data_IF_377402160015
#
_entry.id   IF_377402160015
#
_cell.length_a   1.000
_cell.length_b   1.000
_cell.length_c   1.000
_cell.angle_alpha   90.00
_cell.angle_beta   90.00
_cell.angle_gamma   90.00
#
_symmetry.space_group_name_H-M   'P 1'
#
loop_
_entity.id
_entity.type
_entity.pdbx_description
1 polymer ?
#
# COMPACT_ATOMS: atom_id res chain seq x y z
N UNK A 1 63.87 46.83 48.50
CA UNK A 1 63.21 47.48 47.31
C UNK A 1 63.69 47.57 46.03
N UNK A 2 63.20 46.90 45.11
CA UNK A 2 63.47 46.48 43.80
C UNK A 2 62.90 47.44 42.85
N UNK A 3 63.46 47.95 42.22
CA UNK A 3 63.03 48.50 40.97
C UNK A 3 62.39 47.75 40.06
N UNK A 4 61.58 47.96 39.63
CA UNK A 4 60.56 47.27 38.37
C UNK A 4 59.51 48.32 37.75
N UNK A 5 60.62 49.04 36.75
CA UNK A 5 60.26 49.57 35.65
C UNK A 5 61.25 49.81 34.63
N UNK A 6 62.52 49.39 34.45
CA UNK A 6 63.61 49.55 33.26
C UNK A 6 63.06 48.64 32.07
N UNK A 7 62.27 47.41 32.47
CA UNK A 7 61.82 46.58 31.31
C UNK A 7 60.94 46.52 30.49
N UNK A 8 59.59 46.91 31.20
CA UNK A 8 58.49 47.33 30.11
C UNK A 8 58.31 48.40 29.38
N UNK A 9 59.38 49.19 29.45
CA UNK A 9 59.67 51.06 28.74
C UNK A 9 60.61 49.76 27.33
N UNK A 10 61.68 49.13 27.53
CA UNK A 10 62.09 48.73 26.54
C UNK A 10 61.47 47.90 25.58
N UNK A 11 60.72 47.03 26.10
CA UNK A 11 59.70 46.25 24.99
C UNK A 11 59.12 47.13 24.23
N UNK A 12 58.28 48.37 24.53
CA UNK A 12 57.39 49.27 23.64
C UNK A 12 58.29 50.05 22.73
N UNK A 13 59.64 50.26 22.88
CA UNK A 13 60.67 51.21 22.15
C UNK A 13 60.70 49.91 21.43
N UNK A 14 61.38 48.90 21.11
CA UNK A 14 61.67 47.60 20.26
C UNK A 14 60.10 47.74 19.24
N UNK A 15 58.77 47.00 20.03
CA UNK A 15 58.46 46.95 19.21
C UNK A 15 57.41 48.45 18.32
N UNK A 16 57.95 49.80 18.71
CA UNK A 16 58.03 51.25 17.66
C UNK A 16 59.02 51.00 16.80
N UNK A 17 60.14 50.77 17.27
CA UNK A 17 61.56 50.13 16.10
C UNK A 17 61.06 49.91 15.42
N UNK A 18 60.08 48.47 15.55
CA UNK A 18 60.31 47.29 14.41
C UNK A 18 59.09 47.32 13.49
N UNK A 19 58.22 48.38 14.13
CA UNK A 19 57.31 49.18 13.60
C UNK A 19 57.57 50.55 12.13
N UNK A 20 58.36 50.86 13.08
CA UNK A 20 58.91 52.11 11.92
C UNK A 20 60.05 51.26 10.69
N UNK A 21 60.67 50.56 10.97
CA UNK A 21 61.45 49.60 10.26
C UNK A 21 60.64 49.05 9.34
N UNK A 22 59.77 48.28 9.60
CA UNK A 22 58.88 47.77 9.03
C UNK A 22 57.84 48.76 7.68
N UNK A 23 57.39 49.41 8.36
CA UNK A 23 56.93 50.79 6.88
C UNK A 23 58.00 51.85 6.59
N UNK A 24 59.26 51.71 7.03
CA UNK A 24 60.37 51.83 6.00
C UNK A 24 60.83 51.41 4.79
N UNK A 25 60.93 49.80 5.30
CA UNK A 25 60.86 48.69 4.65
C UNK A 25 60.02 48.47 3.39
N UNK A 26 58.37 48.89 3.41
CA UNK A 26 57.42 48.82 2.68
C UNK A 26 57.82 49.83 1.62
N UNK A 27 57.75 51.48 2.55
CA UNK A 27 57.96 52.30 1.30
C UNK A 27 59.18 51.94 0.22
N UNK A 28 60.71 51.30 0.62
CA UNK A 28 61.18 51.37 0.02
C UNK A 28 61.10 50.32 -0.87
N UNK A 29 60.40 49.33 -0.78
CA UNK A 29 59.65 48.41 -1.72
C UNK A 29 58.77 48.96 -2.54
N UNK A 30 57.84 49.36 -2.53
CA UNK A 30 56.92 50.64 -3.12
C UNK A 30 57.54 51.09 -4.21
N UNK A 31 58.16 51.93 -3.35
CA UNK A 31 59.20 52.55 -4.39
C UNK A 31 59.82 52.08 -5.33
N UNK A 32 60.72 50.86 -5.25
CA UNK A 32 61.27 50.00 -6.30
C UNK A 32 60.36 49.15 -7.36
N UNK A 33 58.84 48.83 -6.59
CA UNK A 33 58.44 48.23 -7.30
C UNK A 33 57.57 49.56 -8.46
N UNK A 34 57.75 50.86 -8.12
CA UNK A 34 57.13 51.53 -8.72
C UNK A 34 58.36 51.96 -10.13
N UNK A 35 59.61 52.13 -9.74
CA UNK A 35 60.52 52.45 -10.97
C UNK A 35 60.37 51.30 -12.00
N UNK A 36 60.20 50.23 -11.03
CA UNK A 36 60.96 48.50 -12.27
C UNK A 36 58.96 49.02 -12.93
N UNK A 37 58.35 49.00 -12.22
CA UNK A 37 56.61 49.35 -13.43
C UNK A 37 57.00 50.34 -14.71
N UNK A 38 57.91 51.41 -14.30
CA UNK A 38 58.07 52.34 -15.12
C UNK A 38 59.02 52.22 -16.02
N UNK A 39 60.40 51.42 -15.90
CA UNK A 39 61.12 50.36 -16.72
C UNK A 39 60.48 49.59 -17.56
N UNK A 40 59.86 49.09 -16.99
CA UNK A 40 59.10 47.85 -17.99
C UNK A 40 58.02 48.39 -18.96
N UNK A 41 57.43 49.41 -18.55
CA UNK A 41 56.39 50.20 -19.43
C UNK A 41 57.25 50.78 -20.55
N UNK A 42 58.53 51.61 -20.23
CA UNK A 42 59.37 51.99 -21.17
C UNK A 42 60.04 51.00 -21.82
N UNK A 43 60.53 49.84 -21.88
CA UNK A 43 60.51 48.95 -22.51
C UNK A 43 59.65 48.23 -23.29
N UNK A 44 57.92 47.89 -22.76
CA UNK A 44 57.11 47.66 -23.47
C UNK A 44 56.84 48.45 -24.87
N UNK A 45 56.73 49.83 -24.78
CA UNK A 45 57.11 51.07 -25.34
C UNK A 45 57.91 51.18 -26.46
N UNK A 46 59.10 50.98 -26.34
CA UNK A 46 59.99 50.61 -26.92
C UNK A 46 60.15 49.31 -27.98
N UNK A 47 59.39 48.04 -27.50
CA UNK A 47 59.05 46.87 -28.32
C UNK A 47 58.18 47.21 -29.18
N UNK A 48 56.67 47.62 -28.96
CA UNK A 48 55.96 48.12 -29.70
C UNK A 48 56.36 48.86 -30.79
N UNK A 49 57.11 50.10 -30.85
CA UNK A 49 57.70 50.94 -31.59
C UNK A 49 58.44 50.00 -32.86
N UNK A 50 59.11 49.27 -32.56
CA UNK A 50 60.34 48.10 -33.04
C UNK A 50 59.11 47.61 -34.03
N UNK A 51 58.20 46.93 -33.23
CA UNK A 51 57.20 45.64 -33.89
C UNK A 51 56.66 46.46 -34.93
N UNK A 52 56.06 48.32 -34.74
CA UNK A 52 55.52 49.01 -36.20
C UNK A 52 56.71 49.30 -37.17
N UNK A 53 57.77 49.62 -36.82
CA UNK A 53 58.90 49.29 -37.52
C UNK A 53 59.48 48.47 -38.63
N UNK A 54 59.68 47.34 -37.97
CA UNK A 54 59.55 46.25 -38.70
C UNK A 54 58.35 45.29 -39.60
N UNK A 55 57.04 45.55 -38.90
CA UNK A 55 55.86 45.52 -40.37
C UNK A 55 56.03 45.93 -41.28
N UNK A 56 56.59 47.72 -41.07
CA UNK A 56 56.29 48.81 -42.40
C UNK A 56 57.71 48.66 -43.47
N UNK A 57 58.44 47.32 -42.75
CA UNK A 57 59.34 47.13 -43.59
C UNK A 57 59.52 45.75 -44.04
N UNK A 58 58.71 44.71 -43.48
CA UNK A 58 58.16 43.85 -44.05
C UNK A 58 57.31 44.20 -45.29
N UNK A 59 56.42 44.83 -45.07
CA UNK A 59 55.33 45.52 -45.98
C UNK A 59 55.86 45.64 -47.40
N UNK A 60 56.96 46.04 -47.28
CA UNK A 60 57.78 46.72 -48.74
C UNK A 60 58.92 45.95 -49.29
N UNK A 61 58.38 44.45 -48.60
CA UNK A 61 59.29 43.41 -49.53
C UNK A 61 58.38 42.16 -49.87
N UNK A 62 58.44 42.04 -51.01
CA UNK A 62 57.66 40.84 -51.55
C UNK A 62 58.57 39.52 -51.63
N UNK A 63 57.97 38.89 -50.13
CA UNK A 63 59.15 37.79 -50.07
C UNK A 63 58.10 36.39 -50.68
N UNK A 64 58.54 35.28 -51.56
CA UNK A 64 57.62 34.24 -51.62
C UNK A 64 56.68 33.68 -50.18
N UNK A 65 55.76 32.83 -50.59
CA UNK A 65 55.05 31.99 -49.34
C UNK A 65 55.73 31.20 -48.57
N UNK A 66 56.40 30.38 -49.49
CA UNK A 66 56.93 29.07 -48.95
C UNK A 66 58.04 29.61 -48.36
N UNK A 67 59.05 30.29 -48.68
CA UNK A 67 60.06 30.90 -48.44
C UNK A 67 59.91 31.59 -47.00
N UNK A 68 58.62 32.24 -46.54
CA UNK A 68 58.45 32.80 -45.40
C UNK A 68 57.73 32.05 -44.31
N UNK A 69 57.13 31.13 -44.71
CA UNK A 69 56.79 29.78 -43.99
C UNK A 69 58.02 29.25 -43.30
N UNK A 70 59.07 29.10 -44.23
CA UNK A 70 60.24 28.07 -43.44
C UNK A 70 61.04 29.30 -42.50
N UNK A 71 60.84 30.43 -42.94
CA UNK A 71 61.82 31.42 -42.09
C UNK A 71 61.13 31.33 -40.76
N UNK A 72 59.76 31.78 -40.68
CA UNK A 72 58.82 31.80 -39.32
C UNK A 72 58.78 30.55 -38.66
N UNK A 73 59.21 29.38 -38.79
CA UNK A 73 59.21 27.94 -38.45
C UNK A 73 60.03 27.52 -37.56
N UNK A 74 61.71 28.33 -38.78
CA UNK A 74 63.04 28.22 -37.54
C UNK A 74 62.82 29.36 -36.58
N UNK A 75 62.51 30.43 -36.77
CA UNK A 75 62.09 31.36 -35.98
C UNK A 75 61.65 30.96 -34.87
N UNK A 76 60.29 30.88 -34.77
CA UNK A 76 59.47 29.75 -33.91
C UNK A 76 60.49 29.02 -33.12
N UNK A 77 61.08 28.11 -33.90
CA UNK A 77 61.50 27.20 -33.07
C UNK A 77 62.81 27.63 -32.12
N UNK A 78 63.83 28.81 -32.92
CA UNK A 78 64.84 29.35 -32.31
C UNK A 78 64.06 30.16 -31.08
N UNK A 79 62.96 31.00 -31.28
CA UNK A 79 62.79 31.47 -30.16
C UNK A 79 62.12 30.65 -28.94
N UNK A 80 61.07 29.69 -29.09
CA UNK A 80 61.16 28.58 -28.07
C UNK A 80 62.17 27.67 -27.07
N UNK A 81 63.53 28.19 -28.02
CA UNK A 81 64.53 27.87 -27.20
C UNK A 81 65.04 28.57 -26.66
N UNK A 82 65.00 29.83 -26.43
CA UNK A 82 65.04 31.13 -25.42
C UNK A 82 64.35 31.62 -24.51
N UNK A 83 64.95 31.75 -23.59
CA UNK A 83 64.00 32.79 -22.69
C UNK A 83 64.27 34.65 -23.41
N UNK A 84 62.84 35.23 -23.39
CA UNK A 84 62.34 36.25 -23.83
C UNK A 84 62.92 37.17 -23.06
N UNK A 85 62.92 36.89 -21.79
CA UNK A 85 63.36 37.74 -20.81
C UNK A 85 64.02 37.51 -19.90
N UNK A 86 65.19 37.61 -19.18
CA UNK A 86 65.91 37.46 -18.00
C UNK A 86 66.10 38.53 -17.11
N UNK A 87 65.13 38.03 -15.47
CA UNK A 87 64.98 39.01 -14.54
C UNK A 87 66.34 39.65 -13.90
N UNK A 88 66.22 40.62 -14.06
CA UNK A 88 67.60 41.22 -12.95
C UNK A 88 67.78 40.85 -11.43
N UNK A 89 68.62 40.45 -10.90
CA UNK A 89 68.88 39.64 -9.75
C UNK A 89 68.48 41.39 -8.76
N UNK A 90 67.55 41.51 -8.33
CA UNK A 90 66.68 42.71 -7.71
C UNK A 90 65.43 42.70 -7.93
N UNK A 91 64.59 42.18 -8.93
CA UNK A 91 63.55 42.25 -9.47
C UNK A 91 62.71 41.69 -8.59
N UNK A 92 61.27 42.43 -8.26
CA UNK A 92 60.45 42.31 -7.45
C UNK A 92 59.15 41.02 -7.80
N UNK A 93 59.37 40.89 -9.47
CA UNK A 93 57.96 40.25 -10.09
C UNK A 93 57.96 39.37 -9.70
N UNK A 94 58.73 38.35 -9.05
CA UNK A 94 58.43 37.15 -8.65
C UNK A 94 57.57 37.09 -7.53
N UNK A 95 57.32 38.02 -6.69
CA UNK A 95 56.84 38.47 -5.26
C UNK A 95 55.69 39.37 -5.82
N UNK A 96 55.82 40.13 -6.56
CA UNK A 96 54.09 40.71 -6.51
C UNK A 96 53.63 40.00 -7.85
N UNK A 97 53.78 39.00 -8.49
CA UNK A 97 53.30 37.81 -9.10
C UNK A 97 52.34 36.83 -8.18
N UNK A 98 53.53 35.99 -7.26
CA UNK A 98 52.98 34.96 -5.64
C UNK A 98 51.82 35.85 -4.99
N UNK A 99 51.96 37.37 -4.55
CA UNK A 99 51.09 38.45 -4.04
C UNK A 99 49.53 38.67 -4.55
N UNK A 100 49.99 38.97 -5.72
CA UNK A 100 48.73 38.74 -6.67
C UNK A 100 47.84 37.93 -6.94
N UNK A 101 48.59 36.29 -7.22
CA UNK A 101 48.05 35.17 -7.66
C UNK A 101 47.44 34.44 -6.43
N UNK A 102 47.86 34.76 -5.23
CA UNK A 102 47.33 34.28 -3.67
C UNK A 102 46.45 35.24 -3.36
N UNK A 103 46.47 36.65 -3.96
CA UNK A 103 44.63 37.37 -3.26
C UNK A 103 44.14 37.24 -4.15
N UNK A 104 44.47 36.75 -5.43
CA UNK A 104 43.30 36.58 -6.03
C UNK A 104 42.47 35.11 -6.39
N UNK A 105 42.91 33.91 -5.52
CA UNK A 105 42.76 32.84 -5.09
C UNK A 105 41.79 33.16 -3.87
N UNK A 106 42.56 33.63 -2.51
CA UNK A 106 42.03 33.70 -1.26
C UNK A 106 40.90 34.36 -1.55
N UNK A 107 40.39 35.30 -2.14
CA UNK A 107 39.28 35.96 -2.81
C UNK A 107 38.38 35.26 -3.85
N UNK A 108 38.73 34.32 -4.82
CA UNK A 108 38.04 33.27 -4.99
C UNK A 108 37.64 31.92 -4.03
N UNK A 109 38.18 31.39 -3.05
CA UNK A 109 37.99 30.62 -2.02
C UNK A 109 36.42 31.69 -1.47
N UNK A 110 37.06 32.58 -1.03
CA UNK A 110 35.95 33.67 -0.14
C UNK A 110 34.43 33.47 -1.00
N UNK A 111 34.66 33.83 -1.81
CA UNK A 111 33.45 34.08 -2.71
C UNK A 111 32.93 32.29 -2.97
N UNK A 112 33.41 31.27 -2.98
CA UNK A 112 33.16 30.24 -3.24
C UNK A 112 32.87 29.38 -2.04
N UNK A 113 33.40 29.90 -1.14
CA UNK A 113 33.03 29.44 0.62
C UNK A 113 30.88 30.05 1.04
N UNK A 114 31.35 31.31 0.48
CA UNK A 114 29.97 32.26 0.66
C UNK A 114 28.72 31.30 -0.08
N UNK A 115 29.13 31.16 -1.44
CA UNK A 115 28.03 30.28 -2.34
C UNK A 115 27.83 28.77 -1.54
N UNK A 116 28.83 28.49 -1.39
CA UNK A 116 28.84 26.78 -0.34
C UNK A 116 27.58 27.17 0.69
N UNK A 117 28.04 28.30 1.55
CA UNK A 117 27.18 28.54 3.06
C UNK A 117 25.58 28.63 2.38
N UNK A 118 25.71 29.53 1.43
CA UNK A 118 24.20 30.10 1.22
C UNK A 118 23.33 28.33 0.60
N UNK A 119 24.55 27.48 -0.41
CA UNK A 119 23.71 26.15 -0.99
C UNK A 119 23.23 25.04 0.10
N UNK A 120 24.10 25.15 1.38
CA UNK A 120 24.05 24.30 2.43
C UNK A 120 22.49 24.51 3.22
N UNK A 121 22.56 26.27 3.39
CA UNK A 121 21.44 26.82 3.81
C UNK A 121 19.88 26.20 3.52
N UNK A 122 20.09 26.25 1.95
CA UNK A 122 18.85 25.86 1.12
C UNK A 122 19.06 24.38 1.28
N UNK A 123 20.15 23.95 1.07
CA UNK A 123 19.71 22.34 1.21
C UNK A 123 18.87 21.48 2.85
N UNK A 124 19.67 22.69 3.65
CA UNK A 124 18.86 22.36 5.23
C UNK A 124 17.26 22.67 5.01
N UNK A 125 17.18 23.67 4.39
CA UNK A 125 15.73 23.77 4.23
C UNK A 125 14.80 23.15 3.59
N UNK A 126 15.32 22.99 2.35
CA UNK A 126 14.32 21.56 1.68
C UNK A 126 14.55 20.59 2.28
N UNK A 127 15.76 20.36 2.79
CA UNK A 127 15.45 18.61 4.22
C UNK A 127 14.03 18.74 5.26
N UNK A 128 14.43 19.97 6.00
CA UNK A 128 13.81 20.14 6.77
C UNK A 128 12.07 19.95 6.61
N UNK A 129 11.77 20.22 5.39
CA UNK A 129 10.37 20.71 4.34
C UNK A 129 10.39 19.16 4.46
N UNK A 130 11.00 18.38 3.61
CA UNK A 130 10.68 17.10 3.16
C UNK A 130 10.84 16.21 4.38
N UNK A 131 11.72 16.31 5.23
CA UNK A 131 11.57 15.82 6.58
C UNK A 131 9.67 15.74 7.48
N UNK A 132 9.55 16.83 7.13
CA UNK A 132 8.24 17.39 7.38
C UNK A 132 6.83 16.42 6.89
N UNK A 133 7.19 16.97 5.77
CA UNK A 133 6.35 16.44 4.48
C UNK A 133 6.31 14.40 4.79
N UNK A 134 7.46 14.30 4.73
CA UNK A 134 7.53 12.63 5.32
C UNK A 134 6.82 11.70 6.40
N UNK A 135 6.61 12.95 7.72
CA UNK A 135 6.23 12.28 8.57
C UNK A 135 4.75 12.42 8.33
N UNK A 136 4.15 13.75 7.73
CA UNK A 136 2.45 14.17 7.75
C UNK A 136 2.23 12.68 6.92
N UNK A 137 3.11 12.18 5.40
CA UNK A 137 2.73 11.35 4.67
C UNK A 137 2.43 9.71 5.55
N UNK A 138 2.78 9.70 6.39
CA UNK A 138 3.25 8.32 7.60
C UNK A 138 2.11 8.53 8.07
N UNK A 139 1.58 9.89 8.86
CA UNK A 139 0.25 9.90 10.10
C UNK A 139 -0.84 9.36 8.84
N UNK A 140 -1.17 9.99 7.29
CA UNK A 140 -2.21 10.19 6.58
C UNK A 140 -2.22 8.27 6.39
N UNK A 141 -0.80 7.77 5.86
CA UNK A 141 -1.08 6.13 5.88
C UNK A 141 -1.00 5.56 6.79
N UNK A 142 -0.30 5.57 8.15
CA UNK A 142 -1.49 5.27 9.41
C UNK A 142 -3.21 5.60 9.49
N UNK A 143 -3.29 6.85 9.13
CA UNK A 143 -5.03 7.35 9.63
C UNK A 143 -6.01 6.33 8.45
N UNK A 144 -5.39 5.96 7.41
CA UNK A 144 -6.05 5.39 5.94
C UNK A 144 -5.94 3.48 6.38
N UNK A 145 -4.98 3.17 7.17
CA UNK A 145 -4.53 2.04 7.13
C UNK A 145 -5.72 1.76 8.82
N UNK A 146 -6.18 2.71 9.75
CA UNK A 146 -7.12 2.42 10.32
C UNK A 146 -8.30 2.62 10.33
N UNK A 147 -8.36 3.43 9.15
CA UNK A 147 -9.62 3.61 8.42
C UNK A 147 -10.08 2.32 7.82
N UNK A 148 -9.62 2.03 6.95
CA UNK A 148 -9.31 0.48 6.23
C UNK A 148 -9.48 -0.62 6.92
N UNK A 149 -8.91 -0.80 8.28
CA UNK A 149 -8.91 -2.21 8.85
C UNK A 149 -10.68 -1.96 9.88
N UNK A 150 -10.82 -0.80 9.86
CA UNK A 150 -12.52 -0.09 11.01
C UNK A 150 -13.56 -0.78 9.51
N UNK A 151 -13.19 -0.49 8.57
CA UNK A 151 -14.13 -0.31 7.30
C UNK A 151 -14.43 -2.04 7.21
N UNK A 152 -13.18 -2.85 6.79
CA UNK A 152 -13.07 -3.91 6.70
C UNK A 152 -13.46 -4.82 8.11
N UNK A 153 -13.67 -4.67 9.42
CA UNK A 153 -13.91 -4.95 10.35
C UNK A 153 -15.19 -5.30 10.73
N UNK A 154 -16.14 -3.71 10.04
CA UNK A 154 -17.50 -3.35 9.57
C UNK A 154 -18.02 -4.35 8.87
N UNK A 155 -17.36 -4.37 7.48
CA UNK A 155 -17.75 -5.73 6.30
C UNK A 155 -17.66 -7.13 6.89
N UNK A 156 -16.91 -7.45 7.51
CA UNK A 156 -16.49 -8.93 7.75
C UNK A 156 -18.02 -9.08 9.34
N UNK A 157 -18.13 -8.05 9.62
CA UNK A 157 -19.88 -7.93 11.08
C UNK A 157 -21.01 -8.35 10.37
N UNK A 158 -21.02 -7.00 9.10
CA UNK A 158 -22.06 -7.30 7.94
C UNK A 158 -22.04 -8.58 7.61
N UNK A 159 -21.02 -9.21 6.64
CA UNK A 159 -21.18 -10.42 5.91
C UNK A 159 -21.67 -11.39 7.38
N UNK A 160 -20.63 -11.70 8.60
CA UNK A 160 -21.33 -12.40 9.71
C UNK A 160 -22.87 -11.98 10.04
N UNK A 161 -23.07 -11.19 10.39
CA UNK A 161 -24.69 -11.12 10.96
C UNK A 161 -26.01 -11.27 9.75
N UNK A 162 -25.36 -11.59 8.30
CA UNK A 162 -26.25 -11.96 7.53
C UNK A 162 -25.50 -13.24 6.98
N UNK A 163 -25.76 -13.88 6.87
CA UNK A 163 -25.78 -15.28 6.53
C UNK A 163 -27.36 -15.66 5.85
N UNK A 164 -28.18 -14.80 5.18
CA UNK A 164 -29.63 -15.22 4.48
C UNK A 164 -29.70 -16.32 4.26
N UNK A 165 -28.77 -17.42 3.94
CA UNK A 165 -29.24 -18.94 3.76
C UNK A 165 -29.02 -19.45 5.10
N UNK A 166 -28.30 -19.20 6.10
CA UNK A 166 -28.91 -20.19 7.77
C UNK A 166 -30.38 -19.27 8.54
N UNK A 167 -30.29 -17.90 8.17
CA UNK A 167 -31.71 -17.86 8.25
C UNK A 167 -33.04 -18.39 7.94
N UNK A 168 -32.88 -18.34 6.34
CA UNK A 168 -34.23 -19.27 5.36
C UNK A 168 -34.16 -20.46 5.80
N UNK A 169 -32.96 -21.14 5.75
CA UNK A 169 -33.28 -22.81 6.27
C UNK A 169 -33.19 -23.04 7.80
N UNK A 170 -33.53 -22.28 8.67
CA UNK A 170 -33.63 -22.28 10.16
C UNK A 170 -35.60 -21.93 10.19
N UNK A 171 -35.88 -20.89 9.37
CA UNK A 171 -37.27 -20.89 9.17
C UNK A 171 -38.28 -21.63 8.48
N UNK A 172 -37.01 -22.59 7.07
CA UNK A 172 -37.91 -23.95 6.33
C UNK A 172 -38.43 -25.02 7.10
N UNK A 173 -37.35 -25.20 8.20
CA UNK A 173 -37.32 -26.22 9.24
C UNK A 173 -38.19 -26.17 10.45
N UNK A 174 -38.41 -24.43 11.16
CA UNK A 174 -39.34 -24.49 12.02
C UNK A 174 -40.92 -24.80 11.58
N UNK A 175 -40.47 -24.43 10.11
CA UNK A 175 -42.37 -24.66 9.46
C UNK A 175 -42.82 -26.07 9.01
N UNK A 176 -41.25 -27.13 8.76
CA UNK A 176 -41.63 -28.01 8.53
C UNK A 176 -42.08 -28.92 9.80
N UNK A 177 -41.59 -28.75 10.94
CA UNK A 177 -42.26 -29.23 12.37
C UNK A 177 -42.98 -28.99 12.70
N UNK A 178 -43.13 -27.39 12.46
CA UNK A 178 -44.69 -26.91 12.60
C UNK A 178 -45.89 -27.81 11.56
N UNK A 179 -45.25 -28.11 10.95
CA UNK A 179 -46.62 -29.18 9.66
C UNK A 179 -46.83 -30.28 10.34
N UNK A 180 -45.75 -30.72 10.61
CA UNK A 180 -45.67 -32.47 11.10
C UNK A 180 -46.47 -33.03 12.63
N UNK A 181 -46.23 -31.76 13.50
CA UNK A 181 -46.56 -31.62 14.70
C UNK A 181 -48.16 -31.23 14.15
N UNK A 182 -48.75 -30.62 13.51
CA UNK A 182 -50.12 -30.52 13.13
C UNK A 182 -50.52 -31.72 11.80
N UNK A 183 -49.85 -32.24 11.03
CA UNK A 183 -50.11 -33.58 10.76
C UNK A 183 -50.28 -34.74 11.60
N UNK A 184 -50.17 -34.77 13.10
CA UNK A 184 -49.75 -35.63 13.74
C UNK A 184 -50.73 -35.54 14.81
N UNK A 185 -51.44 -34.07 15.16
CA UNK A 185 -52.62 -33.70 15.69
C UNK A 185 -54.06 -34.28 14.79
N UNK A 186 -53.50 -33.74 13.79
CA UNK A 186 -55.01 -34.48 12.64
C UNK A 186 -55.19 -35.77 12.50
N UNK A 187 -54.27 -36.84 12.81
CA UNK A 187 -54.14 -38.27 12.91
C UNK A 187 -54.30 -38.62 13.89
N UNK A 188 -54.35 -37.78 14.96
CA UNK A 188 -54.77 -38.02 16.40
C UNK A 188 -56.28 -37.67 16.28
N UNK A 189 -56.61 -36.83 16.10
CA UNK A 189 -58.15 -35.87 16.43
C UNK A 189 -58.97 -37.31 15.22
N UNK A 190 -58.32 -37.58 13.93
CA UNK A 190 -59.28 -38.53 13.66
C UNK A 190 -59.33 -39.77 13.47
N UNK A 191 -58.26 -40.62 14.35
CA UNK A 191 -58.51 -41.32 15.25
C UNK A 191 -59.55 -41.65 16.63
N UNK A 192 -59.19 -40.52 17.39
CA UNK A 192 -60.91 -40.27 18.40
C UNK A 192 -61.92 -40.38 17.31
N UNK A 193 -61.95 -39.34 16.42
CA UNK A 193 -63.33 -39.27 15.84
C UNK A 193 -63.63 -40.65 15.18
N UNK A 194 -62.99 -41.30 14.56
CA UNK A 194 -63.60 -42.70 13.97
C UNK A 194 -63.93 -43.22 15.10
N UNK A 195 -62.83 -43.58 16.31
CA UNK A 195 -63.22 -44.69 17.47
C UNK A 195 -64.46 -44.58 17.68
N UNK A 196 -64.84 -42.70 18.15
CA UNK A 196 -65.90 -42.98 19.19
C UNK A 196 -67.32 -42.61 18.45
N UNK A 197 -67.36 -42.20 16.84
CA UNK A 197 -68.45 -42.04 16.03
C UNK A 197 -68.76 -42.88 15.42
N UNK A 198 -67.58 -44.12 14.92
CA UNK A 198 -67.81 -45.14 13.19
C UNK A 198 -67.72 -46.45 14.53
N UNK A 199 -66.66 -46.39 14.95
CA UNK A 199 -66.52 -47.91 15.47
C UNK A 199 -66.56 -48.33 16.88
N UNK A 200 -66.74 -47.12 17.39
CA UNK A 200 -67.61 -47.94 19.23
C UNK A 200 -68.43 -48.25 18.82
N UNK A 201 -69.47 -47.22 18.16
CA UNK A 201 -71.10 -47.28 18.28
C UNK A 201 -71.52 -49.05 17.64
N UNK A 202 -70.58 -48.52 16.49
CA UNK A 202 -70.97 -50.01 15.88
C UNK A 202 -70.52 -51.43 16.21
N UNK A 203 -69.02 -51.58 17.29
CA UNK A 203 -69.10 -52.57 17.92
C UNK A 203 -69.58 -53.14 18.95
N UNK A 204 -70.37 -51.38 19.87
CA UNK A 204 -71.54 -51.85 20.96
C UNK A 204 -72.52 -52.56 20.30
N UNK A 205 -72.96 -51.79 18.71
CA UNK A 205 -74.01 -52.67 18.32
C UNK A 205 -74.07 -54.10 18.53
N UNK A 206 -73.12 -54.64 17.40
CA UNK A 206 -72.56 -55.77 16.74
C UNK A 206 -72.02 -57.31 17.93
N UNK A 207 -71.64 -56.47 18.77
CA UNK A 207 -71.36 -57.72 20.45
C UNK A 207 -71.24 -57.33 21.65
N UNK A 208 -72.70 -56.58 21.83
CA UNK A 208 -73.71 -56.16 23.69
C UNK A 208 -73.55 -57.59 24.25
N UNK A 209 -73.25 -58.58 23.90
CA UNK A 209 -73.61 -59.75 24.67
C UNK A 209 -72.41 -60.46 24.61
N UNK A 210 -70.61 -60.20 24.10
CA UNK A 210 -69.50 -60.49 24.57
C UNK A 210 -69.01 -59.79 26.01
N UNK A 211 -67.92 -60.49 26.42
CA UNK A 211 -67.08 -59.89 27.30
C UNK A 211 -66.46 -58.48 27.29
N UNK A 212 -66.05 -57.55 27.98
CA UNK A 212 -65.19 -56.63 27.80
C UNK A 212 -64.13 -56.51 27.19
N UNK A 213 -63.44 -57.85 27.52
CA UNK A 213 -61.96 -58.11 27.35
C UNK A 213 -61.91 -58.37 25.64
N UNK A 214 -62.85 -59.35 25.31
CA UNK A 214 -63.16 -59.49 23.50
C UNK A 214 -63.71 -58.17 22.59
N UNK A 215 -64.37 -57.33 23.51
CA UNK A 215 -64.58 -56.09 22.87
C UNK A 215 -63.65 -54.87 22.63
N UNK A 216 -62.66 -54.49 23.51
CA UNK A 216 -61.60 -53.84 23.66
C UNK A 216 -60.31 -54.40 22.33
N UNK A 217 -60.50 -55.83 22.31
CA UNK A 217 -59.43 -56.67 21.14
C UNK A 217 -60.02 -56.75 19.77
N UNK A 218 -61.16 -56.56 19.59
CA UNK A 218 -62.31 -56.20 18.01
C UNK A 218 -61.88 -54.75 18.21
N UNK A 219 -62.19 -53.84 18.95
CA UNK A 219 -62.10 -52.24 18.42
C UNK A 219 -59.98 -52.23 18.43
N UNK A 220 -59.43 -52.77 18.88
CA UNK A 220 -57.65 -52.25 18.52
C UNK A 220 -57.78 -52.97 17.14
N UNK A 221 -58.04 -54.07 16.94
CA UNK A 221 -58.21 -55.09 15.43
C UNK A 221 -58.72 -53.66 14.36
N UNK A 222 -59.99 -53.36 14.59
CA UNK A 222 -60.57 -52.65 14.10
C UNK A 222 -60.10 -51.00 13.15
N UNK A 223 -59.56 -50.79 14.59
CA UNK A 223 -58.90 -49.42 14.74
C UNK A 223 -57.35 -49.65 13.86
N UNK A 224 -56.78 -50.74 13.94
CA UNK A 224 -55.46 -50.93 13.06
C UNK A 224 -55.85 -51.15 11.70
N UNK A 225 -56.92 -51.82 11.61
CA UNK A 225 -57.79 -52.03 9.83
C UNK A 225 -57.92 -50.55 9.47
N UNK A 226 -58.54 -49.70 10.07
CA UNK A 226 -58.95 -48.75 9.25
C UNK A 226 -57.65 -47.54 9.35
N UNK A 227 -56.75 -47.28 10.18
CA UNK A 227 -55.40 -46.61 9.94
C UNK A 227 -55.06 -47.69 8.83
N UNK A 228 -54.48 -49.03 8.40
CA UNK A 228 -54.07 -49.26 7.47
C UNK A 228 -54.55 -48.62 5.97
N UNK A 229 -55.98 -48.77 5.86
CA UNK A 229 -57.48 -48.37 4.97
C UNK A 229 -56.88 -46.67 4.84
N UNK A 230 -56.58 -46.28 5.99
CA UNK A 230 -56.42 -44.12 5.76
C UNK A 230 -54.85 -44.26 5.28
N UNK A 231 -54.29 -45.00 5.58
CA UNK A 231 -52.93 -44.95 5.01
C UNK A 231 -52.67 -45.11 3.50
N UNK A 232 -53.37 -46.00 2.72
CA UNK A 232 -53.32 -46.54 1.67
C UNK A 232 -54.31 -45.15 1.01
N UNK A 233 -55.12 -44.78 1.51
CA UNK A 233 -55.53 -43.18 0.91
C UNK A 233 -54.72 -42.12 1.00
N UNK A 234 -53.82 -42.08 2.06
CA UNK A 234 -52.78 -41.03 1.74
C UNK A 234 -51.41 -41.11 0.71
N UNK A 235 -51.01 -42.13 0.66
CA UNK A 235 -50.23 -42.76 -0.06
C UNK A 235 -50.56 -43.30 -1.28
N UNK A 236 -51.83 -42.76 -2.06
CA UNK A 236 -52.61 -43.10 -3.24
C UNK A 236 -52.57 -44.24 -3.54
N UNK A 237 -51.91 -45.30 -3.06
CA UNK A 237 -51.96 -46.93 -3.27
C UNK A 237 -52.98 -47.60 -2.70
N UNK A 238 -53.90 -47.83 -3.64
CA UNK A 238 -54.95 -48.56 -3.56
C UNK A 238 -54.45 -50.39 -3.13
N UNK A 239 -54.32 -50.71 -2.70
CA UNK A 239 -53.75 -52.22 -2.89
C UNK A 239 -54.42 -52.99 -2.24
N UNK A 240 -54.45 -54.34 -2.24
CA UNK A 240 -55.42 -55.31 -1.54
C UNK A 240 -54.56 -55.93 0.04
N UNK A 241 -55.15 -55.32 1.07
CA UNK A 241 -54.77 -56.03 2.37
C UNK A 241 -55.49 -57.17 2.53
N UNK A 242 -54.77 -57.85 3.09
CA UNK A 242 -54.95 -59.25 3.60
C UNK A 242 -55.27 -59.50 5.45
N UNK A 243 -57.03 -59.59 5.35
CA UNK A 243 -57.78 -59.54 6.25
C UNK A 243 -58.18 -61.18 6.71
N UNK A 244 -58.39 -61.21 8.36
CA UNK A 244 -59.13 -62.59 8.51
C UNK A 244 -61.20 -62.70 8.06
N UNK A 245 -61.09 -63.03 7.01
CA UNK A 245 -62.62 -63.14 6.40
C UNK A 245 -63.77 -63.36 7.23
N UNK A 246 -63.09 -64.20 8.43
CA UNK A 246 -64.49 -64.28 9.78
C UNK A 246 -64.65 -63.34 10.58
N UNK A 247 -64.27 -62.00 10.68
CA UNK A 247 -64.03 -60.83 11.13
C UNK A 247 -65.47 -60.13 10.89
N UNK A 248 -66.38 -59.96 11.66
CA UNK A 248 -67.50 -59.63 11.89
C UNK A 248 -67.23 -57.90 11.39
N UNK A 249 -66.62 -57.13 11.49
CA UNK A 249 -66.07 -55.77 11.04
C UNK A 249 -65.71 -55.53 9.52
N UNK A 250 -65.25 -57.00 9.05
CA UNK A 250 -64.94 -56.72 7.60
C UNK A 250 -66.17 -57.30 6.98
N UNK A 251 -67.04 -58.27 7.34
CA UNK A 251 -68.16 -58.35 6.99
C UNK A 251 -69.03 -57.15 6.59
N UNK A 252 -69.22 -56.28 7.59
CA UNK A 252 -70.04 -55.35 7.66
C UNK A 252 -69.25 -54.03 6.67
N UNK A 253 -68.13 -53.88 6.76
CA UNK A 253 -67.41 -53.02 5.68
C UNK A 253 -67.77 -53.65 4.19
N UNK A 254 -67.39 -54.79 3.98
CA UNK A 254 -67.84 -55.15 2.24
C UNK A 254 -69.58 -55.10 2.55
N UNK A 255 -70.70 -55.26 3.60
CA UNK A 255 -71.63 -55.28 3.21
C UNK A 255 -72.62 -53.82 3.07
N UNK A 256 -71.18 -52.78 3.41
CA UNK A 256 -71.70 -51.54 3.24
C UNK A 256 -71.08 -50.90 2.16
N UNK A 257 -70.58 -51.44 0.96
CA UNK A 257 -69.86 -51.19 -0.03
C UNK A 257 -68.85 -50.17 0.09
N UNK A 258 -68.04 -50.08 1.43
CA UNK A 258 -66.74 -49.12 1.61
C UNK A 258 -65.80 -50.08 1.13
N UNK A 259 -65.55 -51.24 0.71
CA UNK A 259 -64.03 -52.13 0.60
C UNK A 259 -64.72 -53.05 -0.28
N UNK A 260 -63.79 -53.19 -1.26
CA UNK A 260 -64.15 -54.35 -2.78
C UNK A 260 -63.69 -55.58 -1.72
N UNK A 261 -63.94 -56.51 -1.95
CA UNK A 261 -63.40 -58.17 -1.81
C UNK A 261 -63.00 -58.92 -2.79
N UNK A 262 -61.79 -59.87 -2.68
CA UNK A 262 -61.35 -60.64 -3.08
C UNK A 262 -60.76 -61.75 -2.24
N UNK A 263 -61.08 -63.02 -2.95
CA UNK A 263 -60.85 -64.60 -2.75
C UNK A 263 -61.46 -64.55 -1.05
N UNK A 264 -62.47 -64.67 -1.31
CA UNK A 264 -63.58 -65.30 -0.08
C UNK A 264 -63.28 -64.64 1.07
N UNK A 265 -63.20 -63.68 1.13
CA UNK A 265 -63.25 -62.39 2.64
C UNK A 265 -61.65 -62.42 2.71
N UNK A 266 -60.93 -62.94 2.55
CA UNK A 266 -59.24 -62.76 2.70
C UNK A 266 -58.67 -61.99 2.52
N UNK A 267 -58.85 -60.90 1.49
CA UNK A 267 -58.28 -59.79 1.08
C UNK A 267 -59.71 -58.70 0.44
N UNK A 268 -59.15 -57.40 1.25
CA UNK A 268 -60.40 -56.19 0.95
C UNK A 268 -59.48 -55.38 0.32
N UNK A 269 -60.09 -54.15 -0.22
CA UNK A 269 -59.23 -53.19 -0.65
C UNK A 269 -60.23 -51.78 -0.76
N UNK A 270 -60.00 -50.61 -0.30
CA UNK A 270 -61.12 -49.31 -0.36
C UNK A 270 -61.86 -49.62 -1.70
N UNK A 271 -63.11 -49.22 -1.84
CA UNK A 271 -63.35 -49.10 -2.77
C UNK A 271 -63.00 -47.99 -3.36
N UNK A 272 -62.65 -47.44 -4.93
CA UNK A 272 -62.67 -46.29 -5.43
C UNK A 272 -63.41 -45.56 -6.26
N UNK A 273 -63.47 -44.73 -5.07
CA UNK A 273 -64.53 -43.48 -5.40
C UNK A 273 -64.02 -42.80 -6.32
N UNK A 274 -63.69 -43.19 -7.28
CA UNK A 274 -63.37 -42.96 -8.85
C UNK A 274 -64.46 -42.13 -9.44
N UNK A 275 -64.80 -40.57 -9.05
CA UNK A 275 -65.17 -39.30 -9.55
C UNK A 275 -65.10 -39.36 -10.80
N UNK A 276 -65.99 -39.91 -11.87
CA UNK A 276 -66.67 -38.82 -13.12
C UNK A 276 -66.75 -37.38 -12.14
#
# INVERSE_FOLDING_TARGET
MSSPNSDASISQVDAEIATIDQSKRDETYTRNLAKEIEQKKKFSKAIELVLVSEDYQNEAQQVDKETALKKRAIALYETLNRQPYNPERGEVLGIALAQSNMKAQIQALEKYKEQLVKKKERLNQKWRFQKGTSVDLKNLARAIDERHSAETDKRRQFVTDRNPEATRVRKARQRLEALEEREEEMVAHLRYTLDTYFIQPKIDLLFSSQSEAEIKRVRQRALKLVEKLINEIFEGTFNFISVDGSDPFVRHLVKGNVVEQKNQMTQIRLHRFDTS
#
